data_IF_604712266361
#
_entry.id   IF_604712266361
#
_cell.length_a   1.000
_cell.length_b   1.000
_cell.length_c   1.000
_cell.angle_alpha   90.00
_cell.angle_beta   90.00
_cell.angle_gamma   90.00
#
_symmetry.space_group_name_H-M   'P 1'
#
loop_
_entity.id
_entity.type
_entity.pdbx_description
1 polymer ?
#
# COMPACT_ATOMS: atom_id res chain seq x y z
N UNK A 1 16.04 17.28 13.58
CA UNK A 1 14.19 17.25 13.57
C UNK A 1 13.62 16.45 13.06
N UNK A 2 13.56 16.52 11.65
CA UNK A 2 12.51 15.99 10.95
C UNK A 2 12.65 14.44 10.99
N UNK A 3 13.89 13.74 11.10
CA UNK A 3 13.92 12.53 10.84
C UNK A 3 13.90 11.75 12.26
N UNK A 4 14.13 12.81 13.27
CA UNK A 4 13.64 12.06 14.88
C UNK A 4 11.88 12.37 15.13
N UNK A 5 11.22 13.15 14.20
CA UNK A 5 9.67 13.06 14.29
C UNK A 5 9.36 11.92 13.36
N UNK A 6 10.08 11.14 12.16
CA UNK A 6 9.66 10.52 11.46
C UNK A 6 9.96 8.85 12.38
N UNK A 7 10.70 9.11 13.41
CA UNK A 7 10.95 7.82 13.85
C UNK A 7 9.86 7.51 15.49
N UNK A 8 10.14 8.91 15.74
CA UNK A 8 8.98 8.69 17.03
C UNK A 8 7.26 8.89 16.38
N UNK A 9 7.19 8.76 15.05
CA UNK A 9 6.08 8.71 14.50
C UNK A 9 5.67 7.12 14.24
N UNK A 10 6.97 6.22 14.26
CA UNK A 10 6.66 4.81 13.71
C UNK A 10 6.51 4.22 15.32
N UNK A 11 5.13 4.24 15.64
CA UNK A 11 4.53 3.69 16.62
C UNK A 11 5.38 1.88 16.39
N UNK A 12 6.29 1.74 17.45
CA UNK A 12 6.90 0.52 17.46
C UNK A 12 5.37 -0.32 18.07
N UNK A 13 3.94 0.23 18.09
CA UNK A 13 2.88 -0.49 18.88
C UNK A 13 2.52 -1.61 17.97
N UNK A 14 2.34 -2.86 18.21
CA UNK A 14 1.58 -3.73 17.72
C UNK A 14 0.41 -3.32 18.02
N UNK A 15 -0.37 -2.35 17.95
CA UNK A 15 -1.96 -1.89 18.48
C UNK A 15 -2.44 -2.33 16.72
N UNK A 16 -3.77 -3.35 17.11
CA UNK A 16 -4.67 -3.86 16.09
C UNK A 16 -5.66 -2.68 16.15
N UNK A 17 -4.57 -1.24 15.47
CA UNK A 17 -5.70 -0.48 14.39
C UNK A 17 -6.12 -1.26 12.90
N UNK A 18 -7.19 -1.49 12.81
CA UNK A 18 -7.65 -2.00 11.64
C UNK A 18 -7.01 -1.86 10.04
N UNK A 19 -6.14 -2.63 10.15
CA UNK A 19 -5.15 -2.31 8.61
C UNK A 19 -5.75 -3.13 7.57
N UNK A 20 -6.18 -2.40 6.37
CA UNK A 20 -6.53 -2.93 5.16
C UNK A 20 -5.65 -4.23 4.97
N UNK A 21 -6.86 -5.48 4.54
CA UNK A 21 -6.05 -7.21 4.67
C UNK A 21 -4.51 -6.45 3.63
N UNK A 22 -5.01 -6.23 2.07
CA UNK A 22 -3.74 -5.98 1.36
C UNK A 22 -2.93 -5.06 1.86
N UNK A 23 -2.77 -4.44 2.88
CA UNK A 23 -1.62 -3.45 3.47
C UNK A 23 -1.04 -4.31 4.21
N UNK A 24 -1.56 -5.05 4.98
CA UNK A 24 -1.25 -6.27 6.05
C UNK A 24 -0.34 -7.51 5.15
N UNK A 25 -0.86 -7.62 3.97
CA UNK A 25 0.17 -8.64 3.14
C UNK A 25 1.14 -8.21 2.79
N UNK A 26 1.38 -6.88 2.45
CA UNK A 26 2.60 -6.39 1.96
C UNK A 26 3.63 -5.86 3.19
N UNK A 27 3.43 -4.92 4.04
CA UNK A 27 4.01 -4.40 5.01
C UNK A 27 4.12 -5.65 6.00
N UNK A 28 3.64 -6.03 6.12
CA UNK A 28 4.01 -7.06 7.63
C UNK A 28 4.17 -8.44 7.41
N UNK A 29 3.41 -9.42 6.03
CA UNK A 29 3.35 -10.66 5.46
C UNK A 29 5.01 -10.58 4.76
N UNK A 30 5.07 -9.62 3.92
CA UNK A 30 5.89 -10.02 2.45
C UNK A 30 7.40 -9.21 3.11
N UNK A 31 7.01 -8.42 4.52
CA UNK A 31 8.21 -7.51 4.81
C UNK A 31 9.10 -8.77 5.68
N UNK A 32 8.50 -9.84 6.72
CA UNK A 32 8.34 -10.40 7.41
C UNK A 32 9.20 -11.82 6.55
N UNK A 33 8.92 -12.13 5.53
CA UNK A 33 9.22 -12.73 4.55
C UNK A 33 10.63 -12.87 3.80
N UNK A 34 10.83 -11.52 3.81
CA UNK A 34 12.14 -10.92 3.21
C UNK A 34 12.73 -11.22 4.19
N UNK A 35 12.69 -10.23 5.49
CA UNK A 35 13.75 -10.47 5.82
C UNK A 35 14.32 -11.58 7.22
N UNK A 36 12.66 -12.78 6.86
CA UNK A 36 13.28 -14.21 7.12
C UNK A 36 14.34 -15.08 6.23
N UNK A 37 14.01 -14.30 4.58
CA UNK A 37 15.08 -14.88 3.82
C UNK A 37 16.32 -14.14 3.92
N UNK A 38 16.41 -12.67 3.94
CA UNK A 38 17.55 -12.46 4.35
C UNK A 38 18.28 -13.06 5.45
N UNK A 39 18.15 -13.29 6.69
CA UNK A 39 18.59 -14.42 7.55
C UNK A 39 19.16 -15.25 7.25
N UNK A 40 18.10 -16.39 6.75
CA UNK A 40 18.63 -17.66 6.07
C UNK A 40 19.72 -17.63 5.18
N UNK A 41 19.58 -17.08 4.24
CA UNK A 41 20.93 -16.89 2.96
C UNK A 41 21.85 -16.29 3.89
N UNK A 42 21.91 -15.04 4.76
CA UNK A 42 23.30 -14.96 5.67
C UNK A 42 23.48 -16.13 6.14
N UNK A 43 23.19 -16.50 6.94
CA UNK A 43 23.59 -17.69 7.94
C UNK A 43 24.45 -18.71 6.98
N UNK A 44 23.42 -18.95 5.95
CA UNK A 44 24.55 -19.68 5.06
C UNK A 44 25.81 -19.24 4.58
N UNK A 45 25.59 -17.97 4.26
CA UNK A 45 26.72 -16.96 3.68
C UNK A 45 27.64 -16.98 5.07
N UNK A 46 27.73 -17.12 6.22
CA UNK A 46 28.58 -16.71 7.17
C UNK A 46 28.60 -18.03 8.10
N UNK A 47 28.02 -18.77 8.01
CA UNK A 47 28.16 -20.14 9.05
C UNK A 47 28.33 -20.95 8.08
N UNK A 48 28.50 -20.95 7.39
CA UNK A 48 29.42 -22.15 6.33
C UNK A 48 30.23 -22.07 5.46
N UNK A 49 30.91 -22.86 4.51
CA UNK A 49 31.30 -22.59 3.61
C UNK A 49 30.32 -22.39 2.28
N UNK A 50 30.71 -20.69 1.87
CA UNK A 50 29.82 -20.98 0.49
C UNK A 50 29.95 -21.37 -0.67
N UNK A 51 31.47 -21.43 -0.88
CA UNK A 51 32.32 -22.03 -2.16
C UNK A 51 33.05 -22.96 -1.65
N UNK A 52 33.24 -24.32 -2.62
CA UNK A 52 34.59 -25.21 -2.41
C UNK A 52 35.10 -25.54 -3.46
N UNK A 53 36.21 -25.14 -3.49
CA UNK A 53 37.55 -25.45 -4.81
C UNK A 53 38.36 -26.67 -4.71
N UNK A 54 38.07 -27.20 -6.35
CA UNK A 54 39.12 -27.90 -6.61
C UNK A 54 40.19 -27.41 -6.52
N UNK A 55 41.08 -27.45 -5.90
CA UNK A 55 42.42 -27.36 -6.08
C UNK A 55 43.53 -28.27 -6.22
N UNK A 56 44.88 -27.83 -6.87
CA UNK A 56 45.70 -28.90 -7.15
C UNK A 56 46.25 -29.78 -6.07
N UNK A 57 46.74 -31.28 -5.78
CA UNK A 57 46.78 -32.11 -4.66
C UNK A 57 47.78 -31.60 -3.46
N UNK A 58 48.55 -30.36 -4.60
CA UNK A 58 50.13 -30.31 -3.97
C UNK A 58 49.69 -29.12 -2.56
N UNK A 59 48.52 -28.77 -2.59
CA UNK A 59 48.08 -27.50 -2.18
C UNK A 59 47.71 -27.92 -0.77
N UNK A 60 48.31 -27.34 0.27
CA UNK A 60 48.02 -27.85 1.90
C UNK A 60 47.02 -27.05 2.04
N UNK A 61 46.07 -27.34 3.12
CA UNK A 61 44.77 -27.28 3.67
C UNK A 61 44.75 -25.19 3.72
N UNK A 62 45.40 -24.98 4.27
CA UNK A 62 45.89 -23.39 4.26
C UNK A 62 46.16 -22.59 2.78
N UNK A 63 46.34 -23.14 1.99
CA UNK A 63 46.26 -23.11 0.76
C UNK A 63 44.98 -23.05 -0.39
N UNK A 64 44.16 -24.00 0.34
CA UNK A 64 42.72 -24.69 0.12
C UNK A 64 41.69 -23.56 0.26
N UNK A 65 42.00 -22.97 2.16
CA UNK A 65 41.22 -22.02 2.94
C UNK A 65 41.44 -20.61 1.80
N UNK A 66 42.47 -19.96 1.18
CA UNK A 66 43.24 -19.16 0.55
C UNK A 66 42.20 -19.18 -0.50
N UNK A 67 42.52 -20.11 -0.89
CA UNK A 67 41.97 -20.15 -2.82
C UNK A 67 40.36 -20.08 -2.69
N UNK A 68 39.58 -20.60 -1.38
CA UNK A 68 37.79 -20.71 -1.39
C UNK A 68 38.08 -19.28 -0.86
N UNK A 69 38.28 -18.33 -0.33
CA UNK A 69 38.36 -16.90 0.40
C UNK A 69 38.54 -15.69 -0.65
N UNK A 70 39.84 -16.23 -1.19
CA UNK A 70 40.03 -15.38 -2.37
C UNK A 70 39.22 -15.66 -3.85
N UNK A 71 38.77 -16.41 -4.36
CA UNK A 71 37.47 -16.93 -5.48
C UNK A 71 36.48 -16.11 -4.46
N UNK A 72 35.85 -16.35 -3.33
CA UNK A 72 34.52 -16.30 -3.04
C UNK A 72 34.65 -14.37 -2.96
N UNK A 73 36.05 -13.83 -2.72
CA UNK A 73 35.93 -12.22 -2.76
C UNK A 73 35.95 -11.30 -4.13
N UNK A 74 36.63 -12.32 -4.87
CA UNK A 74 36.37 -12.11 -6.13
C UNK A 74 35.13 -12.52 -7.37
N UNK A 75 34.69 -11.80 -8.26
CA UNK A 75 33.81 -12.26 -9.13
C UNK A 75 34.10 -13.62 -9.60
N UNK A 76 33.37 -14.92 -9.57
CA UNK A 76 33.22 -16.17 -10.64
C UNK A 76 32.87 -16.12 -12.13
N UNK A 77 33.44 -16.90 -12.91
CA UNK A 77 32.76 -17.06 -14.08
C UNK A 77 32.42 -18.52 -14.75
N UNK A 78 31.31 -18.35 -15.43
CA UNK A 78 30.66 -19.63 -16.10
C UNK A 78 31.14 -19.87 -17.31
N UNK A 79 31.71 -21.04 -17.67
CA UNK A 79 32.12 -21.49 -19.21
C UNK A 79 31.26 -22.40 -19.05
N UNK A 80 30.48 -23.11 -19.91
CA UNK A 80 29.72 -24.47 -20.29
C UNK A 80 30.75 -25.44 -20.88
N UNK A 81 30.70 -26.56 -20.22
CA UNK A 81 31.63 -27.76 -20.30
C UNK A 81 31.66 -28.24 -21.61
N UNK A 82 31.09 -27.64 -22.77
CA UNK A 82 31.16 -27.80 -24.75
C UNK A 82 32.20 -27.45 -24.52
N UNK A 83 32.86 -26.13 -24.29
CA UNK A 83 34.11 -25.53 -24.70
C UNK A 83 35.25 -25.37 -24.35
N UNK A 84 35.98 -25.43 -24.42
CA UNK A 84 37.52 -25.26 -24.17
C UNK A 84 37.53 -24.00 -23.26
N UNK A 85 38.03 -24.05 -22.34
CA UNK A 85 38.96 -23.16 -21.45
C UNK A 85 39.60 -22.20 -21.77
N UNK A 86 40.65 -23.05 -22.68
CA UNK A 86 41.69 -22.58 -23.79
C UNK A 86 41.20 -21.49 -24.53
N UNK A 87 40.06 -21.53 -25.11
CA UNK A 87 39.84 -21.14 -26.35
C UNK A 87 38.72 -19.81 -26.05
N UNK A 88 38.92 -19.70 -24.83
CA UNK A 88 37.89 -18.85 -24.14
C UNK A 88 39.16 -17.59 -23.45
N UNK A 89 40.22 -17.65 -23.94
CA UNK A 89 41.34 -16.47 -23.28
C UNK A 89 41.66 -15.21 -23.96
N UNK A 90 40.50 -14.95 -24.70
CA UNK A 90 40.09 -13.49 -24.55
C UNK A 90 39.36 -12.75 -23.62
N UNK A 91 40.09 -12.02 -23.05
CA UNK A 91 40.19 -11.01 -21.51
C UNK A 91 38.49 -10.57 -21.81
N UNK A 92 38.34 -10.05 -23.25
CA UNK A 92 36.89 -9.20 -23.56
C UNK A 92 35.70 -10.16 -23.24
N UNK A 93 35.64 -11.86 -23.34
CA UNK A 93 34.71 -12.66 -23.50
C UNK A 93 34.51 -13.11 -21.87
N UNK A 94 35.30 -12.76 -21.00
CA UNK A 94 35.20 -13.64 -19.50
C UNK A 94 34.36 -12.68 -18.87
N UNK A 95 34.33 -11.46 -19.18
CA UNK A 95 33.98 -10.21 -17.96
C UNK A 95 32.25 -10.53 -18.01
N UNK A 96 31.83 -10.54 -19.22
CA UNK A 96 30.03 -10.53 -19.56
C UNK A 96 29.78 -11.82 -18.87
N UNK A 97 30.58 -12.98 -18.42
CA UNK A 97 30.09 -13.89 -17.89
C UNK A 97 30.53 -14.10 -15.96
N UNK A 98 30.59 -12.99 -15.84
CA UNK A 98 30.87 -12.66 -14.46
C UNK A 98 30.20 -12.73 -13.19
N UNK A 99 29.84 -13.50 -12.42
CA UNK A 99 28.72 -13.73 -11.00
C UNK A 99 29.20 -13.20 -10.08
N UNK A 100 28.47 -12.10 -9.44
CA UNK A 100 28.69 -11.87 -8.30
C UNK A 100 27.68 -11.13 -7.25
N UNK A 101 26.16 -11.38 -8.09
CA UNK A 101 25.04 -11.25 -7.34
C UNK A 101 24.96 -11.70 -5.99
N UNK A 102 25.60 -13.46 -5.68
CA UNK A 102 25.28 -14.12 -4.88
C UNK A 102 25.88 -13.25 -3.47
N UNK A 103 27.00 -12.28 -3.77
CA UNK A 103 27.46 -11.90 -1.98
C UNK A 103 26.75 -10.55 -1.88
N UNK A 104 25.54 -9.98 -2.30
CA UNK A 104 24.95 -9.04 -2.29
C UNK A 104 23.34 -9.17 -1.51
N UNK A 105 23.14 -10.50 -1.74
CA UNK A 105 21.62 -11.23 -1.69
C UNK A 105 21.27 -10.85 -0.31
N UNK A 106 21.68 -11.09 0.74
CA UNK A 106 21.16 -10.61 1.72
C UNK A 106 20.94 -8.60 1.87
N UNK A 107 21.88 -8.20 1.52
CA UNK A 107 21.33 -6.73 1.39
C UNK A 107 20.29 -5.82 0.28
N UNK A 108 20.35 -6.88 -0.48
CA UNK A 108 19.26 -6.45 -1.74
C UNK A 108 17.86 -6.95 -1.39
N UNK A 109 17.90 -8.55 -0.35
CA UNK A 109 16.60 -8.62 0.27
C UNK A 109 16.18 -7.60 1.28
N UNK A 110 16.69 -6.99 1.96
CA UNK A 110 16.30 -6.27 3.31
C UNK A 110 16.14 -4.57 2.30
N UNK A 111 16.94 -4.35 1.47
CA UNK A 111 16.27 -3.14 0.77
C UNK A 111 15.01 -3.12 -0.16
N UNK A 112 14.36 -4.36 -0.33
CA UNK A 112 13.29 -4.81 -0.84
C UNK A 112 12.33 -4.81 0.37
N UNK A 113 12.30 -5.43 1.56
CA UNK A 113 11.68 -5.52 2.38
C UNK A 113 11.43 -4.27 2.69
N UNK A 114 12.45 -2.95 3.18
CA UNK A 114 12.24 -1.49 3.17
C UNK A 114 11.23 -0.92 2.58
N UNK A 115 11.69 -1.27 1.50
CA UNK A 115 10.94 -0.85 -0.10
C UNK A 115 9.17 -1.11 0.47
N UNK A 116 8.71 -2.10 0.39
CA UNK A 116 7.82 -2.94 0.65
C UNK A 116 6.44 -1.84 2.10
N UNK A 117 7.76 -1.71 3.12
CA UNK A 117 7.23 -1.01 3.91
C UNK A 117 6.70 0.59 3.88
N UNK A 118 7.37 0.78 2.82
CA UNK A 118 7.23 2.69 2.75
C UNK A 118 5.97 2.79 1.97
N UNK A 119 4.91 2.38 1.13
CA UNK A 119 3.61 2.65 1.19
C UNK A 119 2.47 2.88 1.82
N UNK A 120 3.25 1.81 3.39
CA UNK A 120 2.24 2.19 4.92
C UNK A 120 2.59 3.07 5.00
N UNK A 121 3.78 3.79 5.44
CA UNK A 121 3.99 5.04 6.02
C UNK A 121 3.39 6.21 4.96
N UNK A 122 3.52 6.28 4.27
CA UNK A 122 2.66 7.49 3.06
C UNK A 122 1.47 7.56 3.57
N UNK A 123 0.79 6.33 3.65
CA UNK A 123 -0.80 6.31 4.04
C UNK A 123 -1.22 6.75 5.25
N UNK A 124 -0.10 6.08 6.51
CA UNK A 124 -0.63 6.65 7.74
C UNK A 124 -0.34 8.21 7.87
N UNK A 125 0.82 8.65 7.28
CA UNK A 125 1.22 10.03 6.95
C UNK A 125 0.43 10.62 6.70
N UNK A 126 -0.03 11.16 5.65
CA UNK A 126 -1.29 11.65 4.80
C UNK A 126 -2.46 11.61 5.80
N UNK A 127 -2.56 10.46 6.05
CA UNK A 127 -3.97 10.11 6.57
C UNK A 127 -4.16 10.64 7.66
N UNK A 128 -3.04 10.72 8.79
CA UNK A 128 -3.29 10.91 9.65
C UNK A 128 -2.95 12.93 9.68
N UNK A 129 -2.81 13.51 8.73
CA UNK A 129 -3.27 14.92 8.53
C UNK A 129 -4.23 15.18 8.08
N UNK A 130 -4.84 14.19 7.37
CA UNK A 130 -6.71 15.05 7.71
C UNK A 130 -7.20 14.91 8.46
N UNK A 131 -8.27 15.87 8.58
CA UNK A 131 -9.14 16.51 9.76
C UNK A 131 -9.99 15.36 10.51
N UNK A 132 -9.98 13.94 9.80
CA UNK A 132 -10.79 12.61 10.33
C UNK A 132 -9.62 11.93 10.39
N UNK A 133 -9.35 12.04 11.84
CA UNK A 133 -8.57 10.72 12.41
C UNK A 133 -8.80 9.70 11.79
N UNK A 134 -8.74 9.04 10.99
CA UNK A 134 -8.78 7.40 10.33
C UNK A 134 -8.59 6.12 11.39
N UNK A 135 -7.10 6.45 11.84
CA UNK A 135 -6.41 5.32 12.53
C UNK A 135 -7.62 5.26 13.86
N UNK A 136 -7.75 6.41 14.46
CA UNK A 136 -8.64 6.59 15.69
C UNK A 136 -9.96 5.77 15.89
N UNK A 137 -10.82 6.66 14.50
CA UNK A 137 -12.11 5.86 14.12
C UNK A 137 -11.88 4.25 14.03
N UNK A 138 -11.28 3.92 13.06
CA UNK A 138 -10.96 2.36 12.85
C UNK A 138 -10.83 1.89 14.76
N UNK A 139 -9.65 2.41 15.46
CA UNK A 139 -10.02 1.53 16.65
C UNK A 139 -10.92 1.93 17.77
N UNK A 140 -11.77 2.59 17.66
CA UNK A 140 -13.08 2.83 18.36
C UNK A 140 -14.21 1.59 17.70
N UNK A 141 -14.21 1.82 16.12
CA UNK A 141 -15.23 0.71 15.78
C UNK A 141 -14.67 -0.75 15.81
N UNK A 142 -12.94 -1.46 15.84
CA UNK A 142 -13.07 -2.78 16.15
C UNK A 142 -12.39 -3.11 17.24
N UNK A 143 -12.74 -2.14 18.52
CA UNK A 143 -12.92 -2.45 19.88
C UNK A 143 -13.75 -3.60 20.78
N UNK A 144 -13.01 -4.68 20.84
CA UNK A 144 -13.24 -6.13 21.77
C UNK A 144 -14.74 -5.58 22.37
N UNK A 145 -14.42 -4.23 23.46
CA UNK A 145 -15.81 -4.20 23.87
C UNK A 145 -17.03 -3.48 23.59
N UNK A 146 -17.05 -3.70 22.28
CA UNK A 146 -18.44 -3.02 21.50
C UNK A 146 -19.59 -4.34 21.26
N UNK A 147 -18.89 -5.43 21.84
CA UNK A 147 -20.31 -6.63 22.07
C UNK A 147 -21.06 -5.97 23.39
N UNK A 148 -20.11 -5.40 24.08
CA UNK A 148 -21.69 -4.80 25.19
C UNK A 148 -21.95 -3.62 24.51
N UNK A 149 -23.86 -3.84 24.49
CA UNK A 149 -24.31 -2.95 24.15
C UNK A 149 -24.35 -1.23 24.44
N UNK A 150 -24.15 -1.00 25.42
CA UNK A 150 -24.22 0.24 26.10
C UNK A 150 -22.90 0.90 25.63
N UNK A 151 -21.62 0.47 25.71
CA UNK A 151 -20.43 0.60 25.24
C UNK A 151 -20.54 0.87 24.07
N UNK A 152 -20.88 -0.08 23.25
CA UNK A 152 -21.42 0.21 21.94
C UNK A 152 -21.77 1.23 21.33
N UNK A 153 -22.83 1.88 22.01
CA UNK A 153 -23.70 2.96 21.67
C UNK A 153 -23.04 4.35 22.04
N UNK A 154 -22.32 4.24 23.61
CA UNK A 154 -21.24 5.11 23.30
C UNK A 154 -20.35 5.66 22.28
N UNK A 155 -19.58 4.49 21.74
CA UNK A 155 -18.77 4.47 20.98
C UNK A 155 -19.14 5.28 19.68
N UNK A 156 -20.49 4.55 19.12
CA UNK A 156 -21.32 5.44 18.02
C UNK A 156 -21.34 6.73 18.10
N UNK A 157 -21.90 6.87 19.36
CA UNK A 157 -22.54 8.44 19.86
C UNK A 157 -21.35 9.51 19.84
N UNK A 158 -19.83 8.61 19.95
CA UNK A 158 -18.47 9.74 19.93
C UNK A 158 -18.23 9.54 18.52
N UNK A 159 -18.25 8.57 18.00
CA UNK A 159 -18.10 8.66 16.32
C UNK A 159 -19.16 9.46 15.52
N UNK A 160 -20.03 9.32 15.63
CA UNK A 160 -21.14 10.00 15.08
C UNK A 160 -21.01 11.89 15.21
N UNK A 161 -20.78 12.15 16.61
CA UNK A 161 -20.43 13.53 16.57
C UNK A 161 -19.25 13.60 15.42
N UNK A 162 -17.88 13.40 15.95
CA UNK A 162 -17.03 13.26 15.29
C UNK A 162 -16.84 13.39 13.92
N UNK A 163 -17.55 12.55 13.16
CA UNK A 163 -17.99 12.08 11.64
C UNK A 163 -18.70 13.79 11.55
N UNK A 164 -20.12 14.00 12.01
CA UNK A 164 -20.58 15.02 11.89
C UNK A 164 -19.73 16.81 12.11
N UNK A 165 -18.66 16.75 13.19
CA UNK A 165 -17.55 17.93 13.40
C UNK A 165 -17.42 17.63 11.78
N UNK A 166 -16.65 16.86 11.66
CA UNK A 166 -15.91 16.32 10.37
C UNK A 166 -16.00 17.13 8.92
N UNK A 167 -17.52 16.55 8.46
CA UNK A 167 -18.19 16.99 7.43
C UNK A 167 -18.56 17.99 7.92
N UNK A 168 -18.76 18.78 8.38
CA UNK A 168 -19.56 20.19 8.59
C UNK A 168 -18.35 21.70 8.56
N UNK A 169 -17.25 20.85 9.36
CA UNK A 169 -15.95 21.38 8.85
C UNK A 169 -15.63 21.53 7.52
N UNK A 170 -15.95 20.79 6.27
CA UNK A 170 -15.63 20.30 4.80
C UNK A 170 -16.90 21.44 4.03
N UNK A 171 -17.64 21.51 4.74
CA UNK A 171 -18.73 21.97 4.42
C UNK A 171 -18.79 23.48 4.39
N UNK A 172 -17.81 23.82 5.64
CA UNK A 172 -17.95 25.36 5.68
C UNK A 172 -17.03 26.11 4.62
N UNK A 173 -16.36 25.22 4.48
CA UNK A 173 -14.62 25.67 4.01
C UNK A 173 -15.11 25.39 2.42
N UNK A 174 -16.44 25.11 1.94
CA UNK A 174 -16.79 25.19 0.33
C UNK A 174 -17.70 26.40 0.73
N UNK A 175 -18.46 26.47 1.89
CA UNK A 175 -19.78 27.41 1.71
C UNK A 175 -18.43 28.92 1.06
N UNK A 176 -17.72 29.03 2.24
CA UNK A 176 -16.87 30.21 2.14
C UNK A 176 -15.65 30.50 1.25
N UNK A 177 -15.97 29.85 0.45
CA UNK A 177 -14.81 29.33 -1.11
C UNK A 177 -12.94 30.13 -0.22
N UNK A 178 -12.68 29.20 0.80
CA UNK A 178 -11.50 29.75 1.53
C UNK A 178 -10.32 28.81 0.93
N UNK A 179 -9.89 29.58 -0.07
CA UNK A 179 -8.37 29.20 -0.39
C UNK A 179 -7.31 29.25 0.59
N UNK A 180 -6.74 28.81 1.11
CA UNK A 180 -5.95 29.13 2.30
C UNK A 180 -4.41 29.47 1.80
N UNK A 181 -3.95 28.60 0.18
CA UNK A 181 -3.25 29.06 -0.26
C UNK A 181 -3.25 29.36 -1.39
N UNK A 182 -2.79 30.56 -1.77
CA UNK A 182 -3.13 31.27 -3.07
C UNK A 182 -2.16 31.21 -3.92
N UNK A 183 -0.73 30.48 -3.36
CA UNK A 183 0.33 30.25 -4.16
C UNK A 183 1.02 28.93 -4.89
N UNK A 184 0.60 27.83 -3.30
CA UNK A 184 0.91 26.48 -3.81
C UNK A 184 -0.20 25.70 -3.72
N UNK A 185 -0.88 25.98 -5.20
CA UNK A 185 -2.68 25.39 -5.03
C UNK A 185 -2.82 23.78 -4.54
N UNK A 186 -1.31 22.99 -4.92
CA UNK A 186 -1.46 21.80 -4.23
C UNK A 186 -1.67 21.59 -2.79
N UNK A 187 -1.53 22.40 -2.15
CA UNK A 187 -1.41 22.85 -0.44
C UNK A 187 -2.99 22.63 -0.19
N UNK A 188 -3.82 23.19 -1.09
CA UNK A 188 -5.38 22.98 -0.23
C UNK A 188 -5.80 21.54 -0.76
N UNK A 189 -5.15 20.68 -1.55
CA UNK A 189 -5.90 19.55 -1.69
C UNK A 189 -6.66 18.70 -0.05
N UNK A 190 -5.81 19.33 1.06
CA UNK A 190 -5.78 18.82 2.27
C UNK A 190 -7.33 18.89 2.55
N UNK A 191 -8.02 20.14 2.42
CA UNK A 191 -9.27 21.00 2.61
C UNK A 191 -10.02 20.38 1.92
N UNK A 192 -10.07 19.42 0.81
CA UNK A 192 -11.10 18.85 -0.38
C UNK A 192 -11.78 17.84 0.57
N UNK A 193 -13.02 17.53 -0.21
CA UNK A 193 -13.99 16.75 0.25
C UNK A 193 -13.46 15.74 -0.26
N UNK A 194 -13.17 14.99 -0.93
CA UNK A 194 -12.59 13.75 -1.23
C UNK A 194 -10.74 13.19 -1.30
N UNK A 195 -9.98 14.32 -0.09
CA UNK A 195 -8.86 13.70 0.24
C UNK A 195 -8.69 12.77 0.74
N UNK A 196 -9.36 12.42 1.77
CA UNK A 196 -8.87 10.85 2.35
C UNK A 196 -9.17 9.67 1.37
N UNK A 197 -10.16 9.77 0.43
CA UNK A 197 -10.33 8.57 -0.69
C UNK A 197 -8.79 8.93 -1.49
N UNK A 198 -8.60 10.03 -1.56
CA UNK A 198 -7.69 10.10 -2.88
C UNK A 198 -6.36 9.61 -2.10
N UNK A 199 -5.76 10.48 -1.27
CA UNK A 199 -4.91 9.65 -0.68
C UNK A 199 -4.80 7.95 -0.31
N UNK A 200 -5.95 7.20 0.17
CA UNK A 200 -6.22 5.90 0.28
C UNK A 200 -6.05 4.71 -1.11
N UNK A 201 -6.37 6.07 -2.67
CA UNK A 201 -6.11 5.39 -4.03
C UNK A 201 -5.22 5.58 -4.64
N UNK A 202 -4.26 6.44 -3.65
CA UNK A 202 -2.95 6.80 -3.85
C UNK A 202 -1.62 5.93 -3.47
N UNK A 203 -2.06 5.52 -2.34
CA UNK A 203 -1.51 4.49 -1.69
C UNK A 203 -1.68 3.11 -1.96
N UNK A 204 -3.19 2.43 -2.46
CA UNK A 204 -3.43 1.59 -3.25
C UNK A 204 -2.51 0.98 -4.78
N UNK A 205 -2.47 2.58 -5.03
CA UNK A 205 -1.29 2.45 -6.29
C UNK A 205 0.04 2.29 -5.97
N UNK A 206 0.39 3.37 -5.26
CA UNK A 206 1.78 2.92 -4.51
C UNK A 206 2.07 1.81 -4.43
N UNK A 207 1.24 0.48 -3.85
CA UNK A 207 1.39 -0.82 -3.41
C UNK A 207 1.23 -1.60 -4.27
N UNK A 208 1.09 -1.01 -5.97
CA UNK A 208 0.91 -1.96 -7.29
C UNK A 208 1.82 -1.52 -8.17
N UNK A 209 2.23 -0.54 -7.66
CA UNK A 209 3.67 0.36 -8.18
C UNK A 209 4.90 -0.38 -7.86
N UNK A 210 4.76 -0.52 -6.33
CA UNK A 210 6.18 -1.33 -5.80
C UNK A 210 6.50 -2.68 -6.08
N UNK A 211 5.24 -2.99 -6.12
CA UNK A 211 5.26 -4.93 -6.02
C UNK A 211 5.88 -4.78 -8.27
N UNK A 212 5.29 -3.94 -8.65
CA UNK A 212 5.78 -3.53 -10.23
C UNK A 212 7.15 -3.61 -10.17
N UNK A 213 7.64 -2.09 -9.56
CA UNK A 213 9.04 -2.12 -9.25
C UNK A 213 10.16 -3.35 -8.73
N UNK A 214 9.27 -3.60 -7.76
CA UNK A 214 10.33 -4.79 -6.98
C UNK A 214 10.29 -6.52 -8.41
N UNK A 215 9.55 -6.68 -8.99
CA UNK A 215 8.83 -7.55 -9.62
C UNK A 215 10.05 -7.35 -10.89
N UNK A 216 10.63 -6.13 -11.16
CA UNK A 216 11.29 -5.86 -12.25
C UNK A 216 12.69 -5.72 -11.95
N UNK A 217 13.17 -5.04 -10.79
CA UNK A 217 14.41 -5.29 -10.02
C UNK A 217 14.63 -6.77 -9.82
N UNK A 218 14.05 -7.40 -9.60
CA UNK A 218 14.45 -8.91 -8.97
C UNK A 218 14.37 -9.33 -10.66
N UNK A 219 14.27 -9.16 -11.58
CA UNK A 219 14.61 -10.24 -12.72
C UNK A 219 15.43 -9.63 -13.40
N UNK A 220 15.42 -7.41 -13.17
CA UNK A 220 17.64 -7.14 -13.52
C UNK A 220 18.56 -7.83 -12.71
N UNK A 221 18.43 -7.83 -11.39
CA UNK A 221 19.44 -8.38 -10.58
C UNK A 221 20.14 -9.71 -10.69
N UNK A 222 19.03 -10.67 -11.24
CA UNK A 222 19.76 -11.45 -11.83
C UNK A 222 20.25 -11.48 -13.32
N UNK A 223 19.84 -11.21 -13.95
CA UNK A 223 20.34 -10.70 -15.39
C UNK A 223 20.25 -9.39 -16.03
N UNK A 224 21.75 -8.73 -15.85
CA UNK A 224 21.84 -7.74 -16.44
C UNK A 224 22.08 -7.47 -17.73
N UNK A 225 22.13 -8.46 -18.97
CA UNK A 225 22.65 -8.52 -19.70
C UNK A 225 21.32 -9.31 -20.80
N UNK A 226 20.23 -9.90 -20.62
CA UNK A 226 19.60 -10.59 -21.30
C UNK A 226 17.84 -9.63 -21.56
N UNK A 227 16.88 -9.44 -22.30
CA UNK A 227 15.76 -9.21 -22.15
C UNK A 227 15.16 -9.59 -21.18
N UNK A 228 14.03 -8.49 -19.97
CA UNK A 228 14.04 -8.43 -18.72
C UNK A 228 12.74 -8.77 -18.53
N UNK A 229 11.95 -8.74 -19.36
CA UNK A 229 10.44 -8.74 -19.58
C UNK A 229 9.79 -10.34 -19.42
N UNK A 230 10.47 -11.22 -19.41
CA UNK A 230 9.62 -12.92 -19.66
C UNK A 230 10.47 -13.48 -19.12
N UNK A 231 11.66 -13.13 -18.28
CA UNK A 231 12.60 -14.59 -17.82
C UNK A 231 11.69 -15.38 -16.32
N UNK A 232 10.64 -14.32 -15.84
CA UNK A 232 9.92 -15.46 -14.76
C UNK A 232 8.93 -16.73 -15.33
N UNK A 233 8.37 -15.86 -16.41
CA UNK A 233 7.47 -16.70 -17.03
C UNK A 233 7.67 -17.85 -17.56
N UNK A 234 8.84 -17.76 -18.55
CA UNK A 234 9.73 -18.55 -18.96
C UNK A 234 10.41 -19.52 -18.16
N UNK A 235 10.74 -19.49 -16.89
CA UNK A 235 11.41 -20.42 -15.73
C UNK A 235 10.05 -20.75 -15.48
N UNK A 236 9.19 -19.88 -15.26
CA UNK A 236 7.83 -20.67 -14.42
C UNK A 236 7.16 -22.03 -15.26
N UNK A 237 6.88 -21.62 -16.93
CA UNK A 237 6.83 -22.50 -17.61
C UNK A 237 7.70 -23.76 -17.99
N UNK A 238 9.01 -24.00 -17.83
CA UNK A 238 10.49 -24.41 -18.00
C UNK A 238 9.93 -25.41 -16.81
N UNK A 239 10.02 -25.07 -15.83
CA UNK A 239 9.58 -25.57 -14.57
C UNK A 239 8.22 -26.95 -14.57
N UNK A 240 7.14 -25.97 -15.27
CA UNK A 240 6.13 -26.61 -15.13
C UNK A 240 5.99 -27.57 -16.63
N UNK A 241 6.84 -27.27 -17.29
CA UNK A 241 6.65 -28.37 -18.54
C UNK A 241 7.73 -29.48 -18.38
N UNK A 242 8.24 -29.18 -17.04
CA UNK A 242 9.68 -30.41 -17.07
C UNK A 242 10.98 -30.41 -17.73
N UNK A 243 11.13 -29.30 -18.42
CA UNK A 243 12.12 -29.33 -19.13
C UNK A 243 12.99 -28.10 -18.47
N UNK A 244 14.69 -28.57 -18.43
CA UNK A 244 15.24 -27.87 -17.31
C UNK A 244 16.19 -27.21 -18.06
N UNK A 245 15.94 -26.73 -18.85
CA UNK A 245 16.58 -25.58 -20.68
C UNK A 245 17.56 -24.63 -19.54
N UNK A 246 17.32 -23.70 -18.31
CA UNK A 246 17.48 -22.93 -18.25
C UNK A 246 19.03 -23.24 -17.40
N UNK A 247 19.18 -24.57 -17.00
CA UNK A 247 20.51 -25.52 -16.13
C UNK A 247 21.80 -25.02 -17.64
N UNK A 248 21.98 -25.15 -18.68
CA UNK A 248 22.71 -25.19 -20.03
C UNK A 248 22.86 -23.75 -20.81
N UNK A 249 21.82 -23.20 -20.16
CA UNK A 249 22.34 -21.50 -20.07
C UNK A 249 23.00 -20.63 -19.24
N UNK A 250 23.33 -21.33 -18.53
CA UNK A 250 24.41 -20.95 -17.20
C UNK A 250 23.74 -19.62 -16.48
N UNK A 251 22.35 -19.83 -16.19
CA UNK A 251 21.40 -18.99 -15.42
C UNK A 251 22.24 -18.45 -14.20
N UNK A 252 22.24 -20.03 -13.59
CA UNK A 252 22.38 -20.35 -12.08
C UNK A 252 23.25 -21.47 -12.53
N UNK A 253 24.57 -21.44 -12.60
CA UNK A 253 25.91 -21.98 -12.36
C UNK A 253 25.88 -22.75 -10.94
N UNK A 254 26.06 -23.95 -11.01
CA UNK A 254 26.29 -24.49 -9.57
C UNK A 254 27.91 -24.85 -9.66
N UNK A 255 28.16 -24.38 -10.88
CA UNK A 255 30.33 -24.80 -11.46
C UNK A 255 30.55 -24.07 -11.62
N UNK A 256 31.40 -22.55 -11.08
CA UNK A 256 32.17 -21.62 -11.62
C UNK A 256 33.99 -21.83 -11.79
N UNK A 257 34.09 -21.06 -12.52
CA UNK A 257 36.00 -21.22 -12.59
C UNK A 257 36.24 -19.55 -11.94
N UNK A 258 37.13 -20.19 -11.17
CA UNK A 258 38.12 -18.99 -10.51
C UNK A 258 39.50 -18.74 -11.03
N UNK A 259 40.21 -17.45 -11.47
CA UNK A 259 41.29 -17.46 -11.84
C UNK A 259 41.89 -16.64 -10.52
N UNK A 260 42.57 -16.98 -9.97
CA UNK A 260 43.52 -15.87 -8.80
C UNK A 260 45.13 -16.11 -8.99
N UNK A 261 45.78 -14.95 -8.89
CA UNK A 261 47.17 -14.65 -8.93
C UNK A 261 48.10 -14.94 -8.17
N UNK A 262 49.20 -15.88 -8.13
CA UNK A 262 50.25 -15.80 -6.94
C UNK A 262 51.52 -14.99 -6.93
N UNK A 263 51.70 -14.45 -6.88
CA UNK A 263 53.29 -13.52 -6.77
C UNK A 263 54.28 -14.51 -6.12
N UNK A 264 55.22 -15.09 -6.50
CA UNK A 264 56.38 -15.66 -6.34
C UNK A 264 57.87 -14.65 -6.95
N UNK A 265 58.75 -14.63 -6.42
CA UNK A 265 60.25 -13.86 -6.69
C UNK A 265 60.24 -13.72 -7.61
N UNK A 266 59.43 -13.81 -9.01
CA UNK A 266 59.94 -13.41 -10.45
C UNK A 266 58.99 -13.57 -11.19
N UNK A 267 57.62 -13.55 -11.09
CA UNK A 267 56.44 -14.49 -12.03
C UNK A 267 55.47 -13.98 -11.19
N UNK A 268 54.42 -14.08 -12.00
CA UNK A 268 53.28 -13.79 -11.69
C UNK A 268 52.32 -15.06 -11.71
N UNK A 269 51.98 -16.13 -11.22
CA UNK A 269 51.28 -17.47 -11.95
C UNK A 269 49.72 -17.55 -11.51
N UNK A 270 48.86 -17.92 -12.83
CA UNK A 270 47.67 -17.53 -12.56
C UNK A 270 46.75 -18.49 -12.55
N UNK A 271 46.54 -19.13 -11.59
CA UNK A 271 46.07 -20.49 -11.11
C UNK A 271 44.00 -20.46 -11.47
N UNK A 272 43.90 -21.62 -12.18
CA UNK A 272 42.15 -21.19 -12.73
C UNK A 272 41.68 -22.83 -12.14
N UNK A 273 41.06 -22.35 -10.87
CA UNK A 273 40.41 -23.28 -9.99
C UNK A 273 38.87 -23.61 -10.39
N UNK A 274 38.17 -24.75 -10.32
CA UNK A 274 37.16 -25.07 -10.53
C UNK A 274 36.40 -25.46 -9.04
N UNK A 275 35.46 -24.00 -8.93
CA UNK A 275 34.31 -24.03 -7.55
C UNK A 275 32.96 -24.62 -7.83
N UNK A 276 32.61 -24.95 -6.88
CA UNK A 276 31.06 -25.59 -6.82
C UNK A 276 30.70 -24.37 -5.65
N UNK A 277 29.36 -23.74 -6.08
CA UNK A 277 28.94 -22.71 -5.72
C UNK A 277 27.42 -22.86 -4.85
N UNK A 278 27.89 -23.53 -3.92
CA UNK A 278 26.08 -24.23 -2.87
C UNK A 278 25.30 -23.18 -2.39
N UNK A 279 25.84 -21.57 -2.37
CA UNK A 279 25.11 -20.79 -2.15
C UNK A 279 23.60 -20.78 -3.23
N UNK A 280 24.63 -20.63 -4.75
CA UNK A 280 23.52 -20.77 -6.00
C UNK A 280 22.50 -21.64 -6.02
N UNK A 281 22.35 -22.83 -5.16
CA UNK A 281 21.40 -23.87 -4.96
C UNK A 281 19.94 -22.89 -4.14
N UNK A 282 20.38 -22.57 -3.06
CA UNK A 282 19.78 -21.58 -2.14
C UNK A 282 18.68 -20.31 -3.01
N UNK A 283 19.62 -19.50 -3.79
CA UNK A 283 19.11 -18.60 -4.34
C UNK A 283 18.06 -18.69 -5.34
N UNK A 284 18.69 -19.92 -6.29
CA UNK A 284 17.33 -20.32 -7.37
C UNK A 284 16.18 -20.86 -6.46
N UNK A 285 16.54 -21.36 -5.60
CA UNK A 285 15.06 -21.48 -4.99
C UNK A 285 13.97 -20.43 -4.24
N UNK A 286 15.01 -19.37 -3.63
CA UNK A 286 14.49 -18.51 -3.62
C UNK A 286 13.79 -17.20 -4.56
N UNK A 287 14.56 -16.83 -5.41
CA UNK A 287 14.15 -16.38 -6.64
C UNK A 287 12.51 -16.84 -7.30
N UNK A 288 12.75 -17.89 -7.11
CA UNK A 288 11.28 -18.76 -7.86
C UNK A 288 10.47 -18.66 -6.98
N UNK A 289 9.82 -18.68 -5.75
CA UNK A 289 9.01 -18.44 -4.64
C UNK A 289 8.89 -17.09 -4.54
N UNK A 290 9.58 -15.77 -4.31
CA UNK A 290 9.75 -14.60 -4.37
C UNK A 290 9.08 -14.45 -5.91
N UNK A 291 9.45 -14.93 -6.59
CA UNK A 291 8.74 -14.34 -7.89
C UNK A 291 7.44 -14.57 -8.28
N UNK A 292 6.98 -16.10 -8.01
CA UNK A 292 5.65 -16.71 -7.88
C UNK A 292 4.59 -15.65 -6.21
N UNK A 293 5.44 -15.52 -5.46
CA UNK A 293 4.92 -14.36 -4.79
C UNK A 293 4.30 -13.05 -4.71
N UNK A 294 5.16 -12.41 -5.83
CA UNK A 294 4.99 -11.13 -6.16
C UNK A 294 3.74 -10.92 -7.26
N UNK A 295 3.49 -12.22 -8.11
CA UNK A 295 2.54 -12.55 -8.97
C UNK A 295 1.29 -12.10 -8.46
N UNK A 296 1.45 -13.36 -7.11
CA UNK A 296 0.03 -13.46 -6.49
C UNK A 296 -0.03 -12.13 -5.52
N UNK A 297 0.88 -11.51 -4.83
CA UNK A 297 0.58 -10.54 -4.47
C UNK A 297 0.20 -8.65 -5.29
N UNK A 298 0.38 -9.13 -6.51
CA UNK A 298 0.45 -7.82 -7.77
C UNK A 298 -1.24 -8.41 -8.28
N UNK A 299 -1.59 -10.12 -8.43
CA UNK A 299 -3.22 -9.82 -8.62
C UNK A 299 -4.04 -9.79 -7.29
N UNK A 300 -3.53 -9.57 -6.50
CA UNK A 300 -4.60 -9.61 -5.06
C UNK A 300 -4.81 -8.41 -5.03
N UNK A 301 -3.76 -7.16 -5.09
CA UNK A 301 -3.71 -6.15 -5.10
C UNK A 301 -4.40 -5.17 -6.48
N UNK A 302 -4.51 -5.68 -7.60
CA UNK A 302 -5.21 -5.08 -8.35
C UNK A 302 -6.53 -5.41 -8.20
N UNK A 303 -7.03 -6.79 -7.68
CA UNK A 303 -8.52 -7.33 -7.94
C UNK A 303 -9.09 -6.32 -6.73
N UNK A 304 -8.21 -6.14 -5.73
CA UNK A 304 -8.50 -5.23 -4.71
C UNK A 304 -8.82 -3.68 -5.05
N UNK A 305 -7.85 -2.90 -5.61
CA UNK A 305 -8.21 -1.64 -6.36
C UNK A 305 -9.21 -1.63 -7.12
N UNK A 306 -9.65 -2.93 -7.95
CA UNK A 306 -11.21 -2.55 -8.76
C UNK A 306 -11.83 -2.56 -7.82
N UNK A 307 -12.38 -3.48 -7.11
CA UNK A 307 -13.15 -3.46 -6.53
C UNK A 307 -13.15 -2.39 -5.75
N UNK A 308 -12.32 -1.49 -4.92
CA UNK A 308 -12.71 -0.06 -4.44
C UNK A 308 -13.06 0.74 -4.97
N UNK A 309 -12.28 0.81 -6.39
CA UNK A 309 -12.80 1.56 -7.35
C UNK A 309 -14.26 1.71 -7.99
N UNK A 310 -15.08 0.38 -8.29
CA UNK A 310 -16.07 0.05 -8.28
C UNK A 310 -16.62 0.55 -7.20
N UNK A 311 -16.49 0.04 -6.01
CA UNK A 311 -17.91 0.42 -4.97
C UNK A 311 -17.84 1.85 -4.29
N UNK A 312 -16.58 2.63 -4.77
CA UNK A 312 -16.84 4.70 -4.54
C UNK A 312 -17.08 5.14 -5.93
N UNK A 313 -16.90 4.69 -7.20
CA UNK A 313 -17.00 5.15 -8.32
C UNK A 313 -18.42 5.02 -8.54
N UNK A 314 -19.03 3.57 -8.93
CA UNK A 314 -20.15 3.45 -9.05
C UNK A 314 -21.48 4.17 -8.21
N UNK A 315 -22.68 4.60 -8.68
CA UNK A 315 -23.46 5.43 -8.17
C UNK A 315 -24.46 3.94 -7.43
N UNK A 316 -24.63 3.36 -8.25
CA UNK A 316 -25.87 2.16 -7.85
C UNK A 316 -25.39 1.45 -6.61
N UNK A 317 -23.86 0.96 -6.66
CA UNK A 317 -23.30 0.54 -5.37
C UNK A 317 -23.20 0.86 -4.29
N UNK A 318 -23.15 2.95 -4.25
CA UNK A 318 -23.14 3.21 -3.44
C UNK A 318 -24.46 3.30 -2.72
N UNK A 319 -25.56 3.76 -3.43
CA UNK A 319 -26.96 3.80 -2.89
C UNK A 319 -27.08 1.95 -2.62
N UNK A 320 -26.99 1.10 -3.20
CA UNK A 320 -27.47 -0.28 -2.66
C UNK A 320 -26.99 -0.54 -1.14
N UNK A 321 -25.71 -0.11 -1.06
CA UNK A 321 -25.12 0.00 0.20
C UNK A 321 -25.25 0.10 1.32
N UNK A 322 -26.03 1.46 1.51
CA UNK A 322 -26.79 2.76 2.49
C UNK A 322 -27.96 2.36 2.13
N UNK A 323 -28.62 1.79 1.17
CA UNK A 323 -30.15 1.70 1.36
C UNK A 323 -30.13 -0.25 2.30
N UNK A 324 -29.84 -0.93 2.03
CA UNK A 324 -29.55 -2.80 2.14
C UNK A 324 -29.37 -2.22 4.16
N UNK A 325 -28.29 -1.16 4.50
CA UNK A 325 -27.89 -0.73 6.06
C UNK A 325 -29.17 0.07 6.85
N UNK A 326 -30.34 0.38 5.85
CA UNK A 326 -30.92 1.36 6.33
C UNK A 326 -32.54 1.09 6.45
N UNK A 327 -32.73 -0.47 5.75
CA UNK A 327 -33.37 -1.58 5.22
C UNK A 327 -33.55 -2.42 6.71
N UNK A 328 -32.21 -2.23 7.17
CA UNK A 328 -31.74 -2.97 8.34
C UNK A 328 -31.78 -2.74 9.74
N UNK A 329 -31.93 -1.37 9.86
CA UNK A 329 -32.22 -0.01 10.85
C UNK A 329 -33.96 -0.45 11.53
N UNK A 330 -33.92 -0.37 12.48
CA UNK A 330 -35.17 -0.09 13.60
C UNK A 330 -36.32 0.73 12.61
N UNK A 331 -35.78 1.89 12.05
CA UNK A 331 -37.03 2.43 11.21
C UNK A 331 -37.52 1.95 10.19
N UNK A 332 -38.74 2.12 10.17
CA UNK A 332 -39.40 1.54 9.44
C UNK A 332 -39.00 1.90 7.63
N UNK A 333 -37.99 1.85 7.11
CA UNK A 333 -37.67 2.06 5.91
C UNK A 333 -38.54 1.81 4.51
N UNK A 334 -39.07 1.80 3.85
CA UNK A 334 -39.26 1.34 2.52
C UNK A 334 -38.58 1.93 1.58
N UNK A 335 -38.50 0.98 0.69
CA UNK A 335 -37.13 1.01 -0.39
C UNK A 335 -38.03 0.96 -1.74
N UNK A 336 -39.61 0.54 -1.88
CA UNK A 336 -40.31 0.57 -3.07
C UNK A 336 -40.71 2.51 -2.99
N UNK A 337 -40.37 3.41 -1.97
CA UNK A 337 -41.05 4.79 -2.18
C UNK A 337 -39.96 5.25 -3.28
N UNK A 338 -40.39 5.90 -3.71
CA UNK A 338 -39.58 6.88 -4.88
C UNK A 338 -38.66 7.60 -4.50
N UNK A 339 -39.41 8.40 -3.24
CA UNK A 339 -39.39 9.75 -2.55
C UNK A 339 -38.05 9.25 -1.35
N UNK A 340 -38.14 7.89 -0.72
CA UNK A 340 -37.01 7.52 0.00
C UNK A 340 -35.73 7.57 -0.65
N UNK A 341 -35.66 7.32 -1.83
CA UNK A 341 -34.49 7.02 -2.63
C UNK A 341 -33.98 8.43 -2.85
N UNK A 342 -35.05 9.76 -3.41
CA UNK A 342 -34.14 10.30 -3.32
C UNK A 342 -33.84 11.51 -2.12
N UNK A 343 -34.05 11.30 -1.05
CA UNK A 343 -33.97 11.39 0.29
C UNK A 343 -32.66 10.75 0.39
N UNK A 344 -32.24 9.16 0.30
CA UNK A 344 -30.86 8.45 0.27
C UNK A 344 -29.68 9.36 -0.44
N UNK A 345 -30.01 9.42 -1.61
CA UNK A 345 -29.23 10.36 -2.81
C UNK A 345 -29.01 11.95 -2.19
N UNK A 346 -29.91 12.82 -1.39
CA UNK A 346 -28.89 13.88 -0.99
C UNK A 346 -28.24 13.69 0.40
N UNK A 347 -28.57 12.49 1.17
CA UNK A 347 -27.61 12.17 2.43
C UNK A 347 -26.73 12.20 1.83
N UNK A 348 -26.57 10.90 0.64
CA UNK A 348 -24.90 10.73 0.04
C UNK A 348 -24.17 11.71 -0.37
N UNK A 349 -25.05 13.07 -1.23
CA UNK A 349 -24.29 14.04 -1.75
C UNK A 349 -24.24 15.07 -1.18
N UNK A 350 -25.14 15.67 -0.50
CA UNK A 350 -24.92 16.86 0.11
C UNK A 350 -24.72 16.59 1.69
N UNK A 351 -24.55 15.75 2.44
CA UNK A 351 -24.08 15.37 3.88
C UNK A 351 -23.35 14.64 4.15
N UNK A 352 -22.83 13.44 3.59
CA UNK A 352 -21.68 12.88 3.77
C UNK A 352 -20.74 12.89 2.51
N UNK A 353 -20.56 13.50 1.63
CA UNK A 353 -19.71 13.04 0.34
C UNK A 353 -19.08 11.93 -0.10
N UNK A 354 -18.02 12.37 -0.77
CA UNK A 354 -17.43 10.82 -1.62
C UNK A 354 -16.56 11.04 -0.09
N UNK A 355 -16.08 11.40 0.61
CA UNK A 355 -15.20 10.75 1.40
C UNK A 355 -15.64 10.16 2.90
N UNK A 356 -17.16 10.97 3.02
CA UNK A 356 -18.31 9.72 4.33
C UNK A 356 -18.44 8.66 4.07
N UNK A 357 -18.62 8.34 2.60
CA UNK A 357 -19.42 6.89 2.23
C UNK A 357 -18.09 6.23 2.29
N UNK A 358 -17.00 6.53 1.20
CA UNK A 358 -15.45 5.97 1.91
C UNK A 358 -15.21 5.27 3.10
N UNK A 359 -15.04 6.51 4.02
CA UNK A 359 -15.23 5.71 5.48
C UNK A 359 -15.84 4.89 5.65
N UNK A 360 -17.41 5.08 5.53
CA UNK A 360 -18.10 4.14 6.11
C UNK A 360 -18.37 2.71 5.31
N UNK A 361 -17.56 2.40 4.34
CA UNK A 361 -17.54 1.22 3.47
C UNK A 361 -16.48 0.82 4.39
N UNK A 362 -15.04 1.79 4.78
CA UNK A 362 -13.94 1.19 5.79
C UNK A 362 -14.19 0.63 7.00
N UNK A 363 -15.18 1.22 7.60
CA UNK A 363 -15.31 0.47 8.78
C UNK A 363 -16.23 -0.53 8.25
N UNK A 364 -16.99 -0.85 7.54
CA UNK A 364 -17.98 -2.00 7.24
C UNK A 364 -16.78 -3.02 7.30
N UNK A 365 -15.67 -3.06 6.51
CA UNK A 365 -15.11 -4.08 5.78
C UNK A 365 -14.53 -4.30 7.49
N UNK A 366 -14.30 -3.88 8.66
CA UNK A 366 -13.62 -4.06 10.26
C UNK A 366 -14.46 -3.82 11.01
N UNK A 367 -15.33 -3.71 11.31
CA UNK A 367 -16.46 -3.98 12.42
C UNK A 367 -17.71 -4.48 11.70
N UNK A 368 -18.40 -5.12 12.99
CA UNK A 368 -19.38 -6.04 13.06
C UNK A 368 -20.85 -4.93 12.11
N UNK A 369 -21.74 -6.16 11.56
CA UNK A 369 -22.57 -5.22 10.28
C UNK A 369 -23.76 -4.59 11.36
N UNK A 370 -23.55 -4.98 12.69
CA UNK A 370 -24.75 -4.37 13.64
C UNK A 370 -24.28 -2.87 14.19
N UNK A 371 -22.94 -2.58 14.31
CA UNK A 371 -22.51 -1.42 14.38
C UNK A 371 -22.47 -0.52 13.69
N UNK A 372 -22.18 -1.15 12.26
CA UNK A 372 -21.92 0.26 11.48
C UNK A 372 -23.60 0.00 10.55
N UNK A 373 -24.71 -0.56 10.63
CA UNK A 373 -25.93 -0.55 10.90
C UNK A 373 -27.01 0.66 11.71
N UNK A 374 -26.36 0.52 12.91
CA UNK A 374 -26.36 1.44 13.93
C UNK A 374 -25.80 2.77 13.92
N UNK A 375 -24.69 3.03 13.30
CA UNK A 375 -24.30 3.89 13.14
C UNK A 375 -24.19 5.17 11.75
N UNK A 376 -25.05 4.29 10.60
CA UNK A 376 -25.51 4.51 9.16
C UNK A 376 -26.90 5.37 9.80
N UNK A 377 -27.78 4.81 10.91
CA UNK A 377 -28.58 4.74 11.33
C UNK A 377 -29.40 6.06 12.07
N UNK A 378 -27.75 6.50 12.69
CA UNK A 378 -28.07 7.56 13.80
C UNK A 378 -27.80 8.87 13.24
N UNK A 379 -26.37 8.68 11.90
CA UNK A 379 -26.09 9.26 10.76
C UNK A 379 -26.91 9.62 10.15
N UNK A 380 -28.20 8.95 9.33
CA UNK A 380 -29.50 9.30 8.87
C UNK A 380 -30.52 9.99 9.83
N UNK A 381 -30.95 9.75 11.30
CA UNK A 381 -31.69 10.46 11.95
C UNK A 381 -31.17 12.00 12.57
N UNK A 382 -29.57 11.89 12.34
CA UNK A 382 -29.42 13.25 12.44
C UNK A 382 -28.98 14.10 11.09
N UNK A 383 -29.00 13.96 10.57
CA UNK A 383 -29.31 14.33 8.43
C UNK A 383 -31.19 14.86 8.82
N UNK A 384 -31.95 13.75 8.69
CA UNK A 384 -33.09 14.03 8.91
C UNK A 384 -33.86 15.42 9.59
N UNK A 385 -33.14 15.34 11.07
CA UNK A 385 -33.36 16.41 11.59
C UNK A 385 -32.56 17.99 11.31
N UNK A 386 -31.77 17.61 10.75
CA UNK A 386 -30.76 19.12 10.21
C UNK A 386 -31.54 19.32 8.82
N UNK A 387 -32.21 18.42 7.86
CA UNK A 387 -33.44 19.22 6.95
C UNK A 387 -34.60 19.37 7.44
N UNK A 388 -35.05 18.91 8.54
CA UNK A 388 -36.47 19.29 8.54
C UNK A 388 -36.09 20.64 9.46
N UNK A 389 -35.11 21.10 10.31
CA UNK A 389 -34.60 22.57 10.48
C UNK A 389 -34.46 23.76 9.48
N UNK A 390 -34.23 23.60 8.57
CA UNK A 390 -33.68 23.87 7.13
C UNK A 390 -35.10 23.98 6.56
N UNK A 391 -36.28 22.63 6.31
CA UNK A 391 -37.76 23.18 5.45
C UNK A 391 -38.05 23.79 6.33
N UNK A 392 -38.02 23.92 8.04
CA UNK A 392 -38.88 25.05 8.36
C UNK A 392 -38.26 26.64 8.37
N UNK A 393 -37.16 26.44 8.19
CA UNK A 393 -36.17 27.69 8.24
C UNK A 393 -36.59 28.72 6.60
N UNK A 394 -36.47 27.85 5.99
CA UNK A 394 -37.12 28.34 4.16
C UNK A 394 -38.22 28.29 4.42
N UNK A 395 -39.46 27.70 4.86
CA UNK A 395 -40.95 28.16 5.09
C UNK A 395 -40.92 29.36 6.12
N UNK A 396 -40.37 29.82 6.69
CA UNK A 396 -40.67 31.18 7.84
C UNK A 396 -39.98 32.38 7.13
N UNK A 397 -38.80 32.10 6.55
CA UNK A 397 -38.38 33.13 5.14
C UNK A 397 -39.10 33.22 4.39
N UNK A 398 -39.96 32.44 3.58
CA UNK A 398 -41.23 32.83 2.46
C UNK A 398 -42.04 33.09 3.10
N UNK A 399 -42.64 32.70 4.05
CA UNK A 399 -43.84 33.98 5.25
C UNK A 399 -43.72 35.29 5.41
N UNK A 400 -42.07 35.40 6.00
CA UNK A 400 -41.47 36.43 6.16
C UNK A 400 -41.65 37.13 4.74
N UNK A 401 -41.15 36.44 3.69
CA UNK A 401 -41.36 37.17 2.21
C UNK A 401 -42.71 38.08 1.69
N UNK A 402 -43.51 37.10 1.96
CA UNK A 402 -45.31 37.04 1.40
C UNK A 402 -45.53 38.42 2.48
N UNK A 403 -45.24 38.35 3.81
CA UNK A 403 -45.58 39.56 4.71
C UNK A 403 -45.30 40.85 4.16
N UNK A 404 -43.60 40.38 4.20
CA UNK A 404 -43.28 41.96 3.38
C UNK A 404 -44.24 42.43 2.12
N UNK A 405 -43.99 41.47 1.25
CA UNK A 405 -45.16 41.72 -0.09
C UNK A 405 -46.22 42.30 -0.10
N UNK A 406 -46.94 42.08 1.10
CA UNK A 406 -48.38 42.55 1.12
C UNK A 406 -48.40 44.27 1.83
N UNK A 407 -47.23 44.54 2.07
CA UNK A 407 -47.13 45.98 2.62
C UNK A 407 -47.24 46.68 1.85
N UNK A 408 -48.03 48.02 1.87
CA UNK A 408 -47.87 48.50 0.32
C UNK A 408 -46.39 49.25 0.31
N UNK A 409 -46.27 50.16 -0.70
CA UNK A 409 -44.95 50.81 -1.26
C UNK A 409 -44.53 52.02 -0.46
N UNK A 410 -43.55 52.60 0.38
CA UNK A 410 -43.62 53.14 0.88
C UNK A 410 -41.38 52.86 1.59
N UNK A 411 -40.73 53.50 1.74
CA UNK A 411 -39.16 53.68 2.26
C UNK A 411 -39.01 53.07 3.60
N UNK A 412 -40.13 52.75 4.45
CA UNK A 412 -40.09 52.63 5.80
C UNK A 412 -40.42 50.67 5.70
N UNK A 413 -40.98 50.76 4.51
CA UNK A 413 -41.02 49.03 3.93
C UNK A 413 -39.39 48.46 4.10
N UNK A 414 -38.58 48.97 3.71
CA UNK A 414 -37.28 48.40 3.54
C UNK A 414 -36.25 49.02 4.64
N UNK A 415 -36.52 49.46 5.64
CA UNK A 415 -35.93 49.15 6.60
C UNK A 415 -36.55 48.78 7.63
N UNK A 416 -37.99 48.11 7.92
CA UNK A 416 -38.80 47.18 8.40
C UNK A 416 -38.59 45.93 7.74
N UNK A 417 -38.27 45.15 6.48
CA UNK A 417 -38.02 44.01 6.17
C UNK A 417 -36.68 43.63 6.26
N UNK A 418 -35.48 44.89 6.28
CA UNK A 418 -33.88 44.64 6.11
C UNK A 418 -33.66 44.67 8.11
N UNK A 419 -34.53 45.02 8.69
CA UNK A 419 -34.21 45.07 9.95
C UNK A 419 -34.76 42.97 10.47
N UNK A 420 -35.98 43.18 10.06
CA UNK A 420 -36.10 41.86 9.98
C UNK A 420 -35.40 40.55 9.34
N UNK A 421 -34.51 40.50 8.15
CA UNK A 421 -34.09 39.58 7.41
C UNK A 421 -32.66 39.25 8.00
N UNK A 422 -31.81 40.77 8.56
CA UNK A 422 -30.62 40.80 9.01
C UNK A 422 -30.37 39.82 10.79
N UNK A 423 -31.80 40.38 11.87
CA UNK A 423 -31.95 39.91 12.48
C UNK A 423 -31.67 38.50 12.52
N UNK A 424 -32.15 37.37 11.83
CA UNK A 424 -32.49 35.71 11.35
C UNK A 424 -31.08 35.57 11.06
N UNK A 425 -29.90 35.69 10.05
CA UNK A 425 -29.20 35.33 9.76
C UNK A 425 -27.99 35.28 10.55
N UNK A 426 -27.71 35.14 11.86
CA UNK A 426 -26.87 35.15 13.11
C UNK A 426 -26.86 33.88 13.31
#
# INVERSE_FOLDING_TARGET
>A
MFMFRVLNAVPYSNQQGAKDFIAGLHSFVTCNLLVGLAVLVSWKQFGGKPIECMVPSDFTNAWVQYAENYCWSQDTYFVPFSSPVASSSGKVDRSSAQISYYQWMPFFLLFEAACFRLPCFIWKYFAGQSGMKVGEILRLTTDEHNTVPEIRRENIQALCIHLQGALRFQKRLKMKNLSPHKILRCLNLKYSTYYVTLIYFIAKFAFLMNVGIQTKLLNQYLLPHSNPQQFGFDVWHSLWSGNETWKESGLFPRVTLCDFEVREMGNIQTHTVQCVLLINVFTEKIFIVLWAWYIFLGTLTACNLFSWMFAIFSETSKEHFLINHLEMCETPFDKENASNRKHVDCFMDKYLGLDGVFLLRLIAQHADVVFITELIGSLWKTHYAIEEQRSWRNAAERRSAGKCAEIGEGEEKNRHCARILNYRRV
#
